data_IF_129307847490
#
_entry.id   IF_129307847490
#
_cell.length_a   1.000
_cell.length_b   1.000
_cell.length_c   1.000
_cell.angle_alpha   90.00
_cell.angle_beta   90.00
_cell.angle_gamma   90.00
#
_symmetry.space_group_name_H-M   'P 1'
#
loop_
_entity.id
_entity.type
_entity.pdbx_description
1 polymer ?
#
# COMPACT_ATOMS: atom_id res chain seq x y z
N UNK A 1 1.57 3.84 14.03
CA UNK A 1 2.28 3.54 14.88
C UNK A 1 4.05 2.91 14.64
N UNK A 2 3.81 1.58 13.50
CA UNK A 2 5.24 1.49 12.59
C UNK A 2 5.80 2.74 12.41
N UNK A 3 5.57 3.35 11.72
CA UNK A 3 5.98 4.36 10.79
C UNK A 3 7.05 5.41 12.06
N UNK A 4 5.92 5.72 13.18
CA UNK A 4 6.12 6.19 14.55
C UNK A 4 7.78 5.40 15.18
N UNK A 5 7.66 4.51 15.75
CA UNK A 5 8.42 3.73 15.73
C UNK A 5 10.25 3.15 14.38
N UNK A 6 9.62 3.21 13.91
CA UNK A 6 10.70 3.53 12.52
C UNK A 6 11.58 4.64 12.93
N UNK A 7 10.94 5.33 12.76
CA UNK A 7 11.37 7.03 12.47
C UNK A 7 12.03 7.20 13.54
N UNK A 8 11.88 6.57 14.79
CA UNK A 8 12.83 7.01 16.29
C UNK A 8 13.34 5.89 16.56
N UNK A 9 14.49 5.26 15.95
CA UNK A 9 14.80 4.00 15.86
C UNK A 9 16.17 4.79 16.46
N UNK A 10 17.03 5.68 16.64
CA UNK A 10 18.11 5.93 17.97
C UNK A 10 17.48 5.61 19.40
N UNK A 11 16.27 6.68 19.00
CA UNK A 11 15.30 7.07 20.70
C UNK A 11 15.02 5.36 21.11
N UNK A 12 14.63 4.32 20.45
CA UNK A 12 14.42 3.09 20.75
C UNK A 12 15.51 2.46 20.94
N UNK A 13 16.33 2.56 20.37
CA UNK A 13 17.77 1.39 20.69
C UNK A 13 18.50 2.21 22.13
N UNK A 14 18.55 3.37 22.14
CA UNK A 14 18.69 4.06 23.72
C UNK A 14 17.89 3.57 24.90
N UNK A 15 16.81 3.60 24.31
CA UNK A 15 15.32 3.01 25.50
C UNK A 15 16.04 1.33 25.82
N UNK A 16 15.71 0.84 24.54
CA UNK A 16 16.64 -0.45 25.12
C UNK A 16 17.75 -0.88 25.68
N UNK A 17 18.90 0.32 25.79
CA UNK A 17 20.38 0.22 26.47
C UNK A 17 19.69 -0.04 27.90
N UNK A 18 18.65 0.92 27.95
CA UNK A 18 18.61 1.29 29.86
C UNK A 18 17.46 0.57 30.45
N UNK A 19 16.56 0.14 29.49
CA UNK A 19 15.53 -0.93 29.51
C UNK A 19 15.63 -2.42 28.73
N UNK A 20 16.32 -3.50 28.98
CA UNK A 20 16.69 -4.67 28.07
C UNK A 20 15.22 -5.44 27.65
N UNK A 21 14.12 -5.09 28.55
CA UNK A 21 12.90 -5.61 28.34
C UNK A 21 12.56 -5.22 26.95
N UNK A 22 12.70 -4.01 26.73
CA UNK A 22 12.02 -3.29 25.21
C UNK A 22 12.86 -2.76 24.37
N UNK A 23 14.53 -3.76 24.46
CA UNK A 23 15.47 -4.09 23.22
C UNK A 23 14.73 -4.38 21.86
N UNK A 24 14.41 -3.66 20.88
CA UNK A 24 14.32 -3.71 19.27
C UNK A 24 15.29 -4.97 18.34
N UNK A 25 15.86 -6.34 18.68
CA UNK A 25 16.80 -6.79 17.66
C UNK A 25 16.82 -5.98 16.46
N UNK A 26 18.09 -6.27 15.50
CA UNK A 26 18.14 -6.09 14.63
C UNK A 26 17.42 -6.57 13.26
N UNK A 27 16.57 -8.17 13.73
CA UNK A 27 15.73 -8.70 12.86
C UNK A 27 14.25 -8.06 13.14
N UNK A 28 13.76 -7.33 14.21
CA UNK A 28 12.95 -6.47 13.87
C UNK A 28 13.23 -5.45 13.53
N UNK A 29 14.18 -4.50 13.43
CA UNK A 29 14.36 -2.90 13.04
C UNK A 29 14.01 -3.48 11.37
N UNK A 30 14.52 -4.66 10.74
CA UNK A 30 14.70 -4.94 9.54
C UNK A 30 12.97 -4.97 9.26
N UNK A 31 12.15 -6.05 9.92
CA UNK A 31 11.13 -6.07 10.01
C UNK A 31 10.15 -5.11 9.85
N UNK A 32 10.42 -3.84 10.80
CA UNK A 32 9.74 -2.37 10.71
C UNK A 32 9.94 -1.48 9.89
N UNK A 33 10.96 -1.72 9.28
CA UNK A 33 11.59 -1.05 8.23
C UNK A 33 11.40 -1.59 6.76
N UNK A 34 10.77 -3.29 6.24
CA UNK A 34 10.30 -3.74 5.32
C UNK A 34 9.06 -3.30 5.10
N UNK A 35 8.08 -3.31 6.31
CA UNK A 35 6.43 -3.15 6.41
C UNK A 35 6.31 -2.01 6.58
N UNK A 36 7.40 -1.03 6.34
CA UNK A 36 7.01 0.76 6.53
C UNK A 36 6.62 0.69 5.30
N UNK A 37 7.78 0.14 4.57
CA UNK A 37 8.63 0.40 3.03
C UNK A 37 7.31 -0.35 1.86
N UNK A 38 6.80 -1.75 2.05
CA UNK A 38 5.28 -2.46 1.47
C UNK A 38 4.26 -1.38 1.46
N UNK A 39 4.10 -1.28 2.94
CA UNK A 39 2.67 -0.96 3.27
C UNK A 39 2.37 0.84 3.14
N UNK A 40 3.34 1.60 2.96
CA UNK A 40 3.45 2.64 3.04
C UNK A 40 2.05 3.62 1.79
N UNK A 41 2.70 2.83 0.66
CA UNK A 41 1.97 3.36 -0.57
C UNK A 41 0.21 3.27 -0.22
N UNK A 42 0.20 2.17 -0.05
CA UNK A 42 -1.58 1.62 0.53
C UNK A 42 -2.05 2.80 1.24
N UNK A 43 -1.10 3.31 2.78
CA UNK A 43 -1.30 3.79 4.03
C UNK A 43 -2.08 5.11 3.32
N UNK A 44 -1.51 5.79 2.06
CA UNK A 44 -1.39 7.13 1.89
C UNK A 44 -2.67 7.01 1.06
N UNK A 45 -3.09 6.23 -0.03
CA UNK A 45 -3.61 5.71 -0.87
C UNK A 45 -5.26 5.76 0.21
N UNK A 46 -5.37 4.81 1.14
CA UNK A 46 -6.49 4.76 1.95
C UNK A 46 -6.84 6.12 2.61
N UNK A 47 -5.52 6.74 3.30
CA UNK A 47 -5.67 8.28 3.69
C UNK A 47 -6.35 8.92 2.92
N UNK A 48 -6.14 9.45 1.54
CA UNK A 48 -6.28 10.33 0.61
C UNK A 48 -8.02 10.18 0.66
N UNK A 49 -8.34 8.75 0.15
CA UNK A 49 -9.52 8.55 0.15
C UNK A 49 -11.10 8.63 1.48
N UNK A 50 -10.25 8.89 2.49
CA UNK A 50 -10.76 8.73 3.51
C UNK A 50 -10.77 10.30 3.74
N UNK A 51 -10.07 11.51 3.38
CA UNK A 51 -9.58 12.92 3.87
C UNK A 51 -10.21 13.42 3.20
N UNK A 52 -10.41 13.06 1.01
CA UNK A 52 -11.17 13.75 0.54
C UNK A 52 -12.27 12.89 -0.40
N UNK A 53 -13.50 13.54 -0.62
CA UNK A 53 -14.09 12.83 -1.42
C UNK A 53 -13.86 12.46 -2.86
N UNK A 54 -12.83 11.30 -2.91
CA UNK A 54 -12.05 10.99 -4.24
C UNK A 54 -13.04 10.45 -5.21
N UNK A 55 -13.02 10.43 -6.70
CA UNK A 55 -13.71 9.52 -7.21
C UNK A 55 -13.22 8.05 -7.54
N UNK A 56 -14.02 7.36 -7.57
CA UNK A 56 -13.40 5.63 -7.38
C UNK A 56 -12.16 5.33 -8.81
N UNK A 57 -12.06 6.34 -9.86
CA UNK A 57 -11.43 6.49 -10.85
C UNK A 57 -9.72 6.52 -10.41
N UNK A 58 -10.31 7.99 -9.34
CA UNK A 58 -8.82 8.22 -8.66
C UNK A 58 -7.85 7.42 -7.87
N UNK A 59 -9.21 6.74 -6.78
CA UNK A 59 -8.63 5.89 -6.08
C UNK A 59 -8.14 4.25 -6.94
N UNK A 60 -8.78 4.21 -7.91
CA UNK A 60 -7.99 3.11 -8.39
C UNK A 60 -6.43 2.91 -9.12
N UNK A 61 -6.03 4.64 -9.90
CA UNK A 61 -5.07 5.40 -10.13
C UNK A 61 -3.70 5.14 -9.27
N UNK A 62 -4.34 5.50 -7.38
CA UNK A 62 -3.53 5.27 -6.84
C UNK A 62 -3.26 3.99 -6.47
N UNK A 63 -4.03 3.04 -6.48
CA UNK A 63 -4.16 1.46 -6.16
C UNK A 63 -3.13 0.77 -7.43
N UNK A 64 -3.56 1.03 -8.77
CA UNK A 64 -2.00 0.42 -9.25
C UNK A 64 -1.00 1.35 -9.02
N UNK A 65 -0.94 2.76 -9.28
CA UNK A 65 0.30 3.03 -8.40
C UNK A 65 1.46 2.29 -7.21
N UNK A 66 0.50 1.97 -6.43
CA UNK A 66 1.05 1.49 -5.27
C UNK A 66 1.03 -0.20 -5.41
N UNK A 67 0.96 -0.44 -6.06
CA UNK A 67 0.95 -1.80 -6.12
C UNK A 67 2.45 -2.22 -7.48
N UNK A 68 2.48 -1.12 -8.24
CA UNK A 68 3.91 -0.57 -9.26
C UNK A 68 4.82 -0.42 -7.90
N UNK A 69 4.62 0.52 -7.13
CA UNK A 69 5.97 0.94 -6.10
C UNK A 69 6.19 -0.57 -5.74
N UNK A 70 5.12 -1.42 -4.88
CA UNK A 70 5.50 -2.36 -4.34
C UNK A 70 6.20 -3.43 -4.94
N UNK A 71 5.99 -3.66 -6.16
CA UNK A 71 6.52 -4.40 -6.98
C UNK A 71 8.37 -4.41 -7.77
N UNK A 72 8.30 -2.76 -7.10
CA UNK A 72 10.11 -2.42 -7.07
C UNK A 72 11.01 -2.82 -5.96
N UNK A 73 10.15 -2.89 -4.97
CA UNK A 73 10.98 -3.47 -3.76
C UNK A 73 11.70 -5.19 -3.68
N UNK A 74 12.63 -4.82 -4.10
CA UNK A 74 13.32 -6.17 -3.88
C UNK A 74 13.43 -6.88 -2.13
N UNK A 75 13.57 -7.99 -1.94
CA UNK A 75 14.42 -9.00 -0.69
C UNK A 75 13.16 -8.22 0.37
N UNK A 76 12.33 -8.08 -0.33
CA UNK A 76 11.00 -7.19 1.22
C UNK A 76 9.75 -8.68 1.16
N UNK A 77 10.05 -8.90 2.68
CA UNK A 77 9.34 -10.55 3.10
C UNK A 77 7.41 -10.15 2.56
N UNK A 78 7.62 -8.73 2.44
CA UNK A 78 5.35 -8.61 2.68
C UNK A 78 4.97 -8.84 1.04
N UNK A 79 6.41 -8.19 0.29
CA UNK A 79 6.18 -8.32 -1.28
C UNK A 79 4.63 -9.17 -1.67
N UNK A 80 5.22 -10.42 -1.53
CA UNK A 80 4.86 -11.40 -2.47
C UNK A 80 3.01 -11.28 -1.38
N UNK A 81 3.25 -12.02 -0.25
CA UNK A 81 1.99 -11.93 0.04
C UNK A 81 0.88 -10.69 0.39
N UNK A 82 1.34 -9.48 0.52
CA UNK A 82 0.80 -8.19 0.20
C UNK A 82 0.26 -7.88 -1.30
N UNK A 83 1.18 -8.18 -2.27
CA UNK A 83 0.53 -8.07 -3.77
C UNK A 83 -0.44 -9.07 -4.21
N UNK A 84 -0.31 -10.23 -3.47
CA UNK A 84 -1.21 -11.31 -3.81
C UNK A 84 -3.14 -10.96 -3.43
N UNK A 85 -2.68 -10.44 -1.69
CA UNK A 85 -3.85 -9.86 -1.13
C UNK A 85 -4.32 -8.62 -1.78
N UNK A 86 -3.83 -7.66 -2.64
CA UNK A 86 -4.15 -6.45 -3.21
C UNK A 86 -4.49 -6.46 -4.17
N UNK A 87 -4.06 -7.35 -5.24
CA UNK A 87 -4.83 -7.81 -6.29
C UNK A 87 -6.10 -8.75 -6.11
N UNK A 88 -6.08 -9.80 -5.36
CA UNK A 88 -7.55 -10.26 -5.16
C UNK A 88 -8.52 -9.30 -4.19
N UNK A 89 -8.36 -8.12 -3.94
CA UNK A 89 -8.99 -7.54 -3.15
C UNK A 89 -9.27 -6.42 -4.55
N UNK A 90 -8.57 -5.70 -5.47
CA UNK A 90 -8.60 -5.22 -6.61
C UNK A 90 -9.82 -5.86 -7.50
N UNK A 91 -9.92 -7.16 -7.94
CA UNK A 91 -10.22 -8.23 -8.31
C UNK A 91 -11.72 -8.09 -7.87
N UNK A 92 -12.01 -8.39 -6.65
CA UNK A 92 -13.41 -8.21 -5.66
C UNK A 92 -14.22 -7.16 -6.12
N UNK A 93 -13.18 -5.68 -6.07
CA UNK A 93 -13.75 -4.75 -6.26
C UNK A 93 -14.50 -4.01 -7.67
N UNK A 94 -13.83 -4.45 -8.73
CA UNK A 94 -14.04 -4.78 -10.13
C UNK A 94 -14.73 -4.93 -10.67
N UNK A 95 -15.41 -6.30 -9.60
CA UNK A 95 -16.89 -6.92 -9.84
C UNK A 95 -18.34 -5.91 -9.37
N UNK A 96 -17.83 -4.86 -8.36
CA UNK A 96 -18.50 -3.75 -7.98
C UNK A 96 -19.06 -3.16 -9.01
N UNK A 97 -20.70 -3.16 -9.51
CA UNK A 97 -21.31 -2.34 -10.69
C UNK A 97 -20.66 -0.93 -10.79
N UNK A 98 -21.12 -0.40 -9.75
CA UNK A 98 -20.78 1.42 -9.46
C UNK A 98 -19.40 1.66 -9.77
N UNK A 99 -18.29 0.79 -9.28
CA UNK A 99 -16.67 0.76 -9.37
C UNK A 99 -16.44 0.66 -10.57
N UNK A 100 -17.26 -0.40 -11.38
CA UNK A 100 -16.84 -0.48 -13.07
C UNK A 100 -17.65 0.48 -13.89
N UNK A 101 -18.56 1.12 -13.24
CA UNK A 101 -19.22 2.32 -14.25
C UNK A 101 -18.21 3.46 -14.18
N UNK A 102 -17.89 4.06 -12.96
CA UNK A 102 -17.04 4.45 -12.65
C UNK A 102 -15.72 5.14 -12.92
N UNK A 103 -14.86 3.91 -13.48
CA UNK A 103 -14.24 3.37 -14.02
C UNK A 103 -14.54 3.62 -15.51
N UNK A 104 -15.52 2.95 -16.00
CA UNK A 104 -15.69 3.63 -17.66
C UNK A 104 -16.23 4.83 -18.41
N UNK A 105 -16.80 5.79 -17.02
CA UNK A 105 -17.04 7.16 -17.41
C UNK A 105 -15.24 7.68 -17.12
N UNK A 106 -14.82 7.27 -16.61
CA UNK A 106 -13.01 8.14 -17.15
C UNK A 106 -12.19 7.70 -18.11
N UNK A 107 -12.12 8.66 -18.95
CA UNK A 107 -11.57 8.36 -20.07
C UNK A 107 -10.00 7.79 -19.78
N UNK A 108 -9.39 8.04 -19.14
CA UNK A 108 -7.92 7.81 -18.43
C UNK A 108 -8.11 6.54 -18.73
N UNK A 109 -9.13 5.10 -17.97
CA UNK A 109 -9.19 3.74 -18.22
C UNK A 109 -9.90 3.53 -19.22
N UNK A 110 -11.21 4.37 -20.18
CA UNK A 110 -11.97 3.90 -21.04
C UNK A 110 -11.46 4.76 -22.23
N UNK A 111 -10.59 4.50 -23.06
CA UNK A 111 -9.89 5.11 -24.18
C UNK A 111 -10.00 3.94 -25.21
N UNK A 112 -9.51 4.14 -26.46
CA UNK A 112 -9.09 3.18 -27.65
C UNK A 112 -7.92 2.40 -27.04
N UNK A 113 -8.15 1.15 -27.48
CA UNK A 113 -7.06 0.56 -26.74
C UNK A 113 -6.83 -0.18 -25.63
N UNK A 114 -7.65 0.92 -24.41
CA UNK A 114 -7.49 0.15 -22.64
C UNK A 114 -7.92 -1.46 -22.60
N UNK A 115 -7.09 -1.85 -22.19
CA UNK A 115 -6.75 -3.40 -21.51
C UNK A 115 -7.77 -2.92 -20.43
N UNK A 116 -8.64 -2.23 -19.59
CA UNK A 116 -8.97 -2.33 -18.69
C UNK A 116 -10.28 -3.02 -18.59
N UNK A 117 -11.06 -2.98 -19.82
CA UNK A 117 -12.52 -3.19 -20.65
C UNK A 117 -12.57 -3.91 -21.28
N UNK A 118 -11.26 -4.73 -22.16
CA UNK A 118 -11.56 -5.62 -22.93
C UNK A 118 -12.29 -6.70 -22.99
N UNK A 119 -13.19 -6.80 -22.96
CA UNK A 119 -13.98 -8.53 -23.08
C UNK A 119 -13.16 -9.33 -23.61
#
# INVERSE_FOLDING_TARGET
MVRFIYKREQFFSALGEQYPELAINGESWNTLKEYEEAFRPFYIATKLMQTQHQPFSEFYMQWLNGIRELSKLKNNRFVSLLSNGLMHRLKLLKENQLFRAALYLDPRFNFLDSKEFLI
#
